data_IF_638945781996
#
_entry.id   IF_638945781996
#
_cell.length_a   1.000
_cell.length_b   1.000
_cell.length_c   1.000
_cell.angle_alpha   90.00
_cell.angle_beta   90.00
_cell.angle_gamma   90.00
#
_symmetry.space_group_name_H-M   'P 1'
#
loop_
_entity.id
_entity.type
_entity.pdbx_description
1 polymer ?
#
# COMPACT_ATOMS: atom_id res chain seq x y z
N UNK A 1 -7.50 6.99 -6.11
CA UNK A 1 -8.73 6.81 -5.02
C UNK A 1 -9.91 5.84 -5.77
N UNK A 2 -10.30 4.65 -4.83
CA UNK A 2 -11.13 3.55 -5.40
C UNK A 2 -12.31 4.49 -4.82
N UNK A 3 -13.28 5.21 -5.71
CA UNK A 3 -14.23 6.01 -5.25
C UNK A 3 -15.60 4.93 -5.18
N UNK A 4 -16.42 4.88 -4.06
CA UNK A 4 -17.14 3.87 -4.33
C UNK A 4 -18.75 4.44 -4.97
N UNK A 5 -18.59 4.15 -5.97
CA UNK A 5 -20.17 4.91 -7.00
C UNK A 5 -20.99 4.16 -7.59
N UNK A 6 -22.37 4.10 -7.07
CA UNK A 6 -23.23 4.59 -7.59
C UNK A 6 -23.76 3.73 -9.15
N UNK A 7 -24.51 2.52 -8.83
CA UNK A 7 -25.54 1.82 -9.25
C UNK A 7 -25.84 1.93 -11.33
N UNK A 8 -25.26 3.01 -11.77
CA UNK A 8 -25.45 3.04 -13.43
C UNK A 8 -24.05 3.57 -14.20
N UNK A 9 -23.14 2.86 -14.15
CA UNK A 9 -21.78 3.10 -14.70
C UNK A 9 -21.99 1.85 -15.45
N UNK A 10 -21.76 2.10 -17.21
CA UNK A 10 -21.34 0.62 -17.75
C UNK A 10 -20.23 0.18 -17.68
N UNK A 11 -20.03 -1.49 -17.63
CA UNK A 11 -19.38 -2.04 -17.52
C UNK A 11 -18.32 -2.01 -18.20
N UNK A 12 -16.63 -0.82 -17.37
CA UNK A 12 -15.53 -0.36 -17.77
C UNK A 12 -14.54 -1.47 -17.92
N UNK A 13 -15.15 -2.71 -17.77
CA UNK A 13 -14.06 -3.91 -17.74
C UNK A 13 -14.10 -4.61 -18.59
N UNK A 14 -13.60 -5.18 -18.95
CA UNK A 14 -13.25 -5.73 -20.70
C UNK A 14 -13.67 -7.58 -20.25
N UNK A 15 -14.34 -7.92 -19.43
CA UNK A 15 -14.18 -9.60 -18.81
C UNK A 15 -13.08 -10.31 -19.24
N UNK A 16 -12.08 -9.52 -19.19
CA UNK A 16 -10.67 -9.99 -19.69
C UNK A 16 -10.13 -10.59 -17.84
N UNK A 17 -9.26 -11.85 -17.93
CA UNK A 17 -8.64 -12.14 -16.64
C UNK A 17 -8.02 -11.19 -16.37
N UNK A 18 -8.15 -10.05 -15.01
CA UNK A 18 -7.29 -9.27 -14.53
C UNK A 18 -6.02 -10.08 -13.49
N UNK A 19 -5.09 -10.31 -14.75
CA UNK A 19 -3.46 -11.01 -14.00
C UNK A 19 -3.31 -10.25 -13.31
N UNK A 20 -3.33 -9.01 -13.32
CA UNK A 20 -2.40 -7.75 -12.47
C UNK A 20 -2.92 -7.94 -11.00
N UNK A 21 -4.76 -7.97 -10.83
CA UNK A 21 -5.38 -8.08 -9.76
C UNK A 21 -5.15 -9.61 -8.91
N UNK A 22 -5.00 -10.17 -9.52
CA UNK A 22 -4.56 -11.51 -8.56
C UNK A 22 -3.36 -11.22 -7.80
N UNK A 23 -2.62 -10.51 -7.41
CA UNK A 23 -0.95 -10.29 -7.34
C UNK A 23 -1.40 -9.21 -6.29
N UNK A 24 -2.23 -8.29 -6.24
CA UNK A 24 -2.58 -6.90 -5.48
C UNK A 24 -2.48 -6.89 -4.29
N UNK A 25 -2.99 -8.24 -3.88
CA UNK A 25 -3.04 -9.16 -2.54
C UNK A 25 -1.80 -8.42 -1.15
N UNK A 26 -0.68 -9.11 -1.96
CA UNK A 26 0.78 -8.80 -1.49
C UNK A 26 1.14 -7.04 -1.60
N UNK A 27 0.64 -6.30 -2.55
CA UNK A 27 1.16 -4.99 -2.46
C UNK A 27 -0.05 -4.19 -0.96
N UNK A 28 -1.02 -4.52 -1.20
CA UNK A 28 -2.03 -3.85 -0.32
C UNK A 28 -1.47 -4.74 1.16
N UNK A 29 -1.25 -5.73 1.46
CA UNK A 29 -0.98 -6.35 2.52
C UNK A 29 0.67 -5.46 3.23
N UNK A 30 1.51 -5.48 2.63
CA UNK A 30 2.82 -4.78 2.67
C UNK A 30 2.33 -3.00 3.35
N UNK A 31 1.43 -2.66 2.28
CA UNK A 31 0.61 -1.58 2.33
C UNK A 31 0.05 -0.91 4.22
N UNK A 32 -0.56 -2.03 4.29
CA UNK A 32 -1.26 -1.98 5.79
C UNK A 32 -0.22 -2.75 6.80
N UNK A 33 0.80 -3.07 6.88
CA UNK A 33 1.74 -3.12 7.77
C UNK A 33 2.40 -1.72 7.67
N UNK A 34 2.99 -1.53 6.76
CA UNK A 34 3.28 0.13 6.80
C UNK A 34 2.69 1.29 7.44
N UNK A 35 1.54 1.25 7.04
CA UNK A 35 0.35 1.72 7.64
C UNK A 35 0.22 2.01 9.41
N UNK A 36 0.75 0.31 10.26
CA UNK A 36 0.69 0.49 11.57
C UNK A 36 1.75 0.99 12.74
N UNK A 37 3.02 1.60 11.36
CA UNK A 37 3.76 2.47 11.72
C UNK A 37 3.60 4.15 11.46
N UNK A 38 3.35 4.57 12.72
CA UNK A 38 2.71 6.02 12.75
C UNK A 38 3.72 7.05 12.23
N UNK A 39 4.23 7.03 11.91
CA UNK A 39 5.61 8.54 11.81
C UNK A 39 5.30 8.11 9.81
N UNK A 40 4.82 7.05 9.21
CA UNK A 40 5.07 6.74 7.58
C UNK A 40 3.74 7.06 7.45
N UNK A 41 2.84 7.13 8.07
CA UNK A 41 1.17 7.02 8.05
C UNK A 41 1.19 8.64 7.42
N UNK A 42 1.92 9.58 8.23
CA UNK A 42 1.71 11.18 7.83
C UNK A 42 2.96 11.40 8.16
N UNK A 43 3.56 12.08 6.87
CA UNK A 43 4.87 13.07 6.67
C UNK A 43 4.97 13.71 7.60
N UNK A 44 5.74 13.56 8.79
CA UNK A 44 6.16 14.93 9.65
C UNK A 44 7.20 15.38 9.61
N UNK A 45 8.18 14.29 9.29
CA UNK A 45 9.89 14.68 8.74
C UNK A 45 10.25 16.13 7.48
N UNK A 46 10.67 16.65 8.36
CA UNK A 46 10.79 18.05 7.69
C UNK A 46 12.20 17.60 6.25
N UNK A 47 12.95 16.58 6.34
CA UNK A 47 13.98 16.18 5.86
C UNK A 47 13.56 15.19 5.03
N UNK A 48 13.52 14.81 3.78
CA UNK A 48 13.27 13.69 2.82
C UNK A 48 14.42 12.33 3.43
N UNK A 49 15.59 12.35 3.97
CA UNK A 49 16.36 11.28 3.79
C UNK A 49 15.60 10.77 5.50
N UNK A 50 15.46 11.39 6.33
CA UNK A 50 14.68 11.03 7.53
C UNK A 50 13.32 9.87 7.29
N UNK A 51 12.52 10.82 6.65
CA UNK A 51 11.54 10.02 5.96
C UNK A 51 11.74 8.78 5.53
N UNK A 52 12.60 8.45 4.76
CA UNK A 52 13.42 7.27 3.65
C UNK A 52 14.39 6.33 4.74
N UNK A 53 14.42 6.70 5.81
CA UNK A 53 15.18 5.91 6.88
C UNK A 53 14.60 5.47 7.73
N UNK A 54 13.08 5.78 8.06
CA UNK A 54 12.05 5.09 8.35
C UNK A 54 11.55 4.69 7.59
N UNK A 55 11.36 4.60 6.54
CA UNK A 55 10.46 3.81 5.33
C UNK A 55 11.26 2.19 5.50
N UNK A 56 12.75 2.67 5.58
CA UNK A 56 13.80 1.62 5.32
C UNK A 56 13.87 0.60 6.35
N UNK A 57 13.78 0.92 7.87
CA UNK A 57 13.48 0.60 9.21
C UNK A 57 12.21 -0.63 9.21
N UNK A 58 11.16 0.31 8.76
CA UNK A 58 10.07 -0.18 9.02
C UNK A 58 9.57 -1.60 8.11
N UNK A 59 10.82 -1.27 6.76
CA UNK A 59 10.65 -2.84 6.10
C UNK A 59 11.51 -3.80 6.36
N UNK A 60 12.90 -3.49 7.61
CA UNK A 60 13.40 -4.25 8.23
C UNK A 60 12.81 -4.82 9.16
N UNK A 61 12.36 -4.33 10.16
CA UNK A 61 10.82 -4.71 11.11
C UNK A 61 10.03 -5.66 10.25
N UNK A 62 9.31 -5.81 9.36
CA UNK A 62 8.41 -6.62 8.65
C UNK A 62 9.33 -7.69 8.43
N UNK A 63 10.42 -7.71 7.73
CA UNK A 63 11.47 -9.09 7.33
C UNK A 63 11.52 -9.81 8.28
N UNK A 64 11.89 -9.05 9.24
CA UNK A 64 12.50 -9.68 10.74
C UNK A 64 11.82 -10.72 11.75
N UNK A 65 10.26 -10.20 11.10
CA UNK A 65 9.32 -10.49 12.01
C UNK A 65 8.63 -11.69 11.27
N UNK A 66 9.31 -11.75 10.07
CA UNK A 66 8.50 -13.33 9.17
C UNK A 66 9.89 -13.86 8.47
N UNK A 67 10.71 -13.97 9.19
CA UNK A 67 11.89 -14.85 9.20
C UNK A 67 12.01 -15.30 10.72
#
# INVERSE_FOLDING_TARGET
MIATNRSRRRRTQDGRPLRRYSRRWKIERLFAWLHNSRRLVTRWEYHVGNFLGFLQLACAQILLRHL
#
